data_IF_235716967904
#
_entry.id   IF_235716967904
#
_cell.length_a   1.000
_cell.length_b   1.000
_cell.length_c   1.000
_cell.angle_alpha   90.00
_cell.angle_beta   90.00
_cell.angle_gamma   90.00
#
_symmetry.space_group_name_H-M   'P 1'
#
loop_
_entity.id
_entity.type
_entity.pdbx_description
1 polymer ?
#
# COMPACT_ATOMS: atom_id res chain seq x y z
N UNK A 1 -23.80 25.18 3.35
CA UNK A 1 -22.75 26.07 3.89
C UNK A 1 -21.31 25.20 2.83
N UNK A 2 -20.57 25.62 2.27
CA UNK A 2 -20.02 25.35 1.05
C UNK A 2 -18.41 25.05 1.73
N UNK A 3 -17.94 23.94 2.23
CA UNK A 3 -16.84 23.97 2.28
C UNK A 3 -15.76 23.54 1.02
N UNK A 4 -15.43 24.87 0.61
CA UNK A 4 -14.68 24.99 -0.79
C UNK A 4 -13.35 25.54 0.06
N UNK A 5 -11.98 24.57 -0.02
CA UNK A 5 -11.35 24.50 -0.39
C UNK A 5 -9.88 24.23 0.45
N UNK A 6 -10.27 23.84 1.66
CA UNK A 6 -9.08 23.08 2.41
C UNK A 6 -8.69 21.75 1.62
N UNK A 7 -6.88 21.07 2.19
CA UNK A 7 -6.36 20.86 1.74
C UNK A 7 -6.81 18.94 2.19
N UNK A 8 -7.61 18.33 1.36
CA UNK A 8 -8.26 16.92 1.65
C UNK A 8 -7.12 15.95 2.34
N UNK A 9 -6.01 16.08 2.94
CA UNK A 9 -5.13 15.69 3.50
C UNK A 9 -5.00 16.14 4.81
N UNK A 10 -4.26 17.30 5.18
CA UNK A 10 -3.97 17.96 6.54
C UNK A 10 -5.10 18.48 7.10
N UNK A 11 -6.09 18.95 5.95
CA UNK A 11 -7.38 19.73 6.20
C UNK A 11 -7.41 20.37 7.06
N UNK A 12 -6.04 21.23 6.98
CA UNK A 12 -5.78 22.72 8.02
C UNK A 12 -5.34 23.85 7.26
N UNK A 13 -5.31 23.36 5.52
CA UNK A 13 -4.64 24.67 5.02
C UNK A 13 -5.28 24.80 3.98
N UNK A 14 -5.75 25.91 3.01
CA UNK A 14 -6.00 25.53 1.63
C UNK A 14 -5.31 25.03 0.49
N UNK A 15 -6.24 24.47 -0.20
CA UNK A 15 -5.81 23.80 -1.28
C UNK A 15 -5.67 25.05 -2.06
N UNK A 16 -4.38 24.43 -2.88
CA UNK A 16 -3.89 25.49 -3.84
C UNK A 16 -3.80 24.53 -5.53
N UNK A 17 -3.95 23.58 -5.41
CA UNK A 17 -3.16 22.42 -6.51
C UNK A 17 -4.50 21.28 -6.34
N UNK A 18 -5.01 20.92 -7.88
CA UNK A 18 -5.93 19.54 -7.86
C UNK A 18 -4.90 18.63 -8.42
N UNK A 19 -4.64 17.37 -7.94
CA UNK A 19 -4.35 16.34 -8.43
C UNK A 19 -4.76 15.80 -9.34
N UNK A 20 -4.82 15.74 -10.88
CA UNK A 20 -5.15 15.11 -11.98
C UNK A 20 -5.33 13.67 -11.42
N UNK A 21 -4.68 12.63 -10.95
CA UNK A 21 -4.80 11.20 -10.82
C UNK A 21 -5.98 10.80 -9.94
N UNK A 22 -6.10 12.12 -8.47
CA UNK A 22 -7.20 11.51 -7.53
C UNK A 22 -8.65 12.70 -7.87
N UNK A 23 -8.18 13.50 -8.14
CA UNK A 23 -9.18 14.47 -8.07
C UNK A 23 -9.44 15.57 -6.58
N UNK A 24 -8.27 15.45 -5.76
CA UNK A 24 -7.91 15.62 -4.80
C UNK A 24 -7.40 17.20 -4.73
N UNK A 25 -8.01 18.13 -3.92
CA UNK A 25 -7.10 19.40 -3.76
C UNK A 25 -6.31 19.31 -2.65
N UNK A 26 -5.42 20.11 -2.94
CA UNK A 26 -4.26 19.49 -2.21
C UNK A 26 -3.39 21.24 -1.90
N UNK A 27 -2.81 21.48 -0.57
CA UNK A 27 -1.68 22.50 -0.66
C UNK A 27 -0.22 21.97 -0.97
N UNK A 28 0.46 23.17 -1.46
CA UNK A 28 2.25 23.08 -1.67
C UNK A 28 2.89 21.84 -0.90
N UNK A 29 2.33 21.57 0.45
CA UNK A 29 3.41 20.82 0.70
C UNK A 29 2.97 19.34 0.83
N UNK A 30 1.68 19.21 0.32
CA UNK A 30 1.26 17.71 -0.10
C UNK A 30 0.77 17.43 -1.64
N UNK A 31 1.65 18.40 -2.34
CA UNK A 31 1.99 18.92 -3.70
C UNK A 31 2.78 18.58 -4.16
N UNK A 32 3.54 17.39 -4.57
CA UNK A 32 4.78 16.71 -5.45
C UNK A 32 5.23 17.55 -6.37
N UNK A 33 5.67 18.60 -6.64
CA UNK A 33 5.87 19.19 -8.29
C UNK A 33 6.95 18.27 -9.03
N UNK A 34 7.74 17.65 -8.58
CA UNK A 34 8.48 16.50 -9.34
C UNK A 34 8.14 15.57 -10.50
N UNK A 35 6.97 15.18 -9.34
CA UNK A 35 5.60 14.13 -9.78
C UNK A 35 4.37 14.79 -10.64
N UNK A 36 3.89 16.23 -10.17
CA UNK A 36 2.84 16.53 -10.65
C UNK A 36 1.87 15.88 -9.59
N UNK A 37 1.58 15.15 -8.93
CA UNK A 37 0.75 14.63 -7.86
C UNK A 37 0.74 14.72 -6.63
N UNK A 38 -0.41 14.53 -5.89
CA UNK A 38 -0.31 14.40 -4.82
C UNK A 38 0.99 13.33 -4.22
N UNK A 39 0.99 13.63 -2.46
CA UNK A 39 2.27 12.78 -2.04
C UNK A 39 1.55 11.46 -1.84
N UNK A 40 0.55 10.91 -1.98
CA UNK A 40 -0.15 10.21 -1.50
C UNK A 40 0.02 8.72 -2.60
N UNK A 41 -0.85 9.54 -3.85
CA UNK A 41 -0.08 9.11 -5.15
C UNK A 41 0.97 8.75 -5.54
N UNK A 42 2.05 9.54 -5.38
CA UNK A 42 3.10 9.64 -5.26
C UNK A 42 3.64 8.39 -4.56
N UNK A 43 3.30 7.99 -3.48
CA UNK A 43 3.59 7.29 -2.22
C UNK A 43 3.32 5.84 -2.78
N UNK A 44 2.01 5.42 -3.50
CA UNK A 44 1.58 4.27 -4.67
C UNK A 44 2.24 4.37 -5.69
N UNK A 45 2.74 5.01 -6.32
CA UNK A 45 3.56 5.09 -7.42
C UNK A 45 4.78 4.84 -7.31
N UNK A 46 5.56 4.82 -6.38
CA UNK A 46 6.79 5.16 -5.99
C UNK A 46 7.35 3.94 -5.18
N UNK A 47 5.81 3.01 -4.79
CA UNK A 47 6.16 1.94 -3.62
C UNK A 47 5.82 0.67 -3.85
N UNK A 48 6.43 0.68 -5.36
CA UNK A 48 6.33 -0.92 -5.96
C UNK A 48 7.98 -1.07 -5.87
N UNK A 49 8.94 -0.22 -5.33
CA UNK A 49 10.48 -0.88 -4.76
C UNK A 49 11.08 -1.18 -3.40
N UNK A 50 9.90 -1.82 -2.84
CA UNK A 50 10.54 -2.59 -1.69
C UNK A 50 9.37 -3.08 -0.92
N UNK A 51 8.65 -4.49 -2.14
CA UNK A 51 8.29 -5.34 -1.68
C UNK A 51 8.55 -6.52 -2.11
N UNK A 52 9.23 -6.98 -2.30
CA UNK A 52 9.97 -7.86 -2.30
C UNK A 52 10.65 -8.04 -1.48
N UNK A 53 9.97 -8.86 -0.30
CA UNK A 53 10.13 -10.23 0.00
C UNK A 53 8.98 -10.32 1.20
N UNK A 54 7.57 -11.18 0.70
CA UNK A 54 7.58 -11.95 1.61
C UNK A 54 8.15 -12.88 1.65
N UNK A 55 9.33 -12.66 2.84
CA UNK A 55 9.80 -14.16 3.28
C UNK A 55 8.54 -14.63 4.07
N UNK A 56 7.78 -15.13 4.11
CA UNK A 56 7.03 -16.53 3.83
C UNK A 56 7.57 -17.46 4.84
N UNK A 57 7.14 -17.71 5.75
CA UNK A 57 8.04 -19.28 6.16
C UNK A 57 7.93 -20.20 5.34
N UNK A 58 9.27 -20.37 4.84
CA UNK A 58 9.66 -22.12 4.06
C UNK A 58 9.15 -22.76 4.36
N UNK A 59 8.10 -23.26 4.16
CA UNK A 59 6.99 -24.69 3.96
C UNK A 59 8.18 -25.51 3.42
N UNK A 60 8.78 -26.14 5.05
CA UNK A 60 9.61 -27.70 4.72
C UNK A 60 9.94 -28.24 6.37
N UNK A 61 8.81 -28.29 6.87
CA UNK A 61 9.17 -29.45 8.04
C UNK A 61 7.97 -29.98 8.34
N UNK A 62 6.96 -30.41 7.53
CA UNK A 62 5.46 -31.67 7.87
C UNK A 62 5.99 -32.75 6.92
N UNK A 63 7.06 -33.41 7.31
CA UNK A 63 6.87 -34.92 7.29
C UNK A 63 5.81 -35.12 8.33
N UNK A 64 4.22 -35.53 7.53
CA UNK A 64 3.71 -36.53 8.31
C UNK A 64 4.01 -37.48 8.91
N UNK A 65 4.44 -38.16 9.94
CA UNK A 65 5.19 -39.60 10.37
C UNK A 65 3.85 -40.05 9.43
N UNK A 66 4.33 -41.59 8.92
CA UNK A 66 4.43 -42.57 7.86
C UNK A 66 3.27 -43.48 8.56
N UNK A 67 1.73 -42.71 8.12
CA UNK A 67 0.75 -43.37 9.26
C UNK A 67 0.67 -44.71 8.03
N UNK A 68 1.37 -45.47 8.15
CA UNK A 68 0.94 -47.07 7.71
C UNK A 68 1.98 -48.29 7.98
N UNK A 69 1.60 -48.75 9.29
CA UNK A 69 1.99 -49.61 9.85
C UNK A 69 0.76 -50.55 10.14
N UNK A 70 -0.19 -50.81 8.96
CA UNK A 70 -1.42 -51.54 9.57
C UNK A 70 -1.80 -52.75 8.76
N UNK A 71 -0.56 -53.75 7.89
CA UNK A 71 -1.00 -54.45 7.41
C UNK A 71 0.59 -55.52 7.74
N UNK A 72 0.51 -56.51 8.79
CA UNK A 72 1.57 -57.70 8.99
C UNK A 72 -0.03 -58.74 9.47
N UNK A 73 -0.49 -59.21 8.86
CA UNK A 73 -1.62 -60.20 9.37
C UNK A 73 -0.90 -61.73 8.24
N UNK A 74 -0.38 -62.64 9.30
CA UNK A 74 0.05 -63.61 9.39
C UNK A 74 0.74 -64.52 10.34
#
# INVERSE_FOLDING_TARGET
MSVSGLCQICESREATHDCDRCGKLVCDEHWSRDSGFCVECVAEIGGDVEKERPSGPGAEDVTPPDTDDGTHQL
#
